data_IF_691988321838
#
_entry.id   IF_691988321838
#
_cell.length_a   1.000
_cell.length_b   1.000
_cell.length_c   1.000
_cell.angle_alpha   90.00
_cell.angle_beta   90.00
_cell.angle_gamma   90.00
#
_symmetry.space_group_name_H-M   'P 1'
#
loop_
_entity.id
_entity.type
_entity.pdbx_description
1 polymer ?
#
# COMPACT_ATOMS: atom_id res chain seq x y z
N UNK A 1 -21.60 25.00 12.59
CA UNK A 1 -21.50 23.16 12.18
C UNK A 1 -20.09 23.13 12.81
N UNK A 2 -19.45 22.84 13.49
CA UNK A 2 -17.91 22.20 13.58
C UNK A 2 -17.35 21.27 12.64
N UNK A 3 -16.54 21.42 11.98
CA UNK A 3 -15.79 20.44 11.66
C UNK A 3 -15.52 19.15 12.24
N UNK A 4 -15.47 18.34 11.97
CA UNK A 4 -15.16 17.05 12.85
C UNK A 4 -13.69 17.28 12.94
N UNK A 5 -12.87 17.28 14.14
CA UNK A 5 -11.42 17.47 13.86
C UNK A 5 -10.68 16.58 12.95
N UNK A 6 -9.94 16.61 12.12
CA UNK A 6 -9.62 15.55 10.87
C UNK A 6 -8.87 15.06 12.17
N UNK A 7 -8.59 13.44 11.91
CA UNK A 7 -7.48 13.24 12.54
C UNK A 7 -6.49 12.89 11.84
N UNK A 8 -5.30 13.31 11.88
CA UNK A 8 -4.23 13.42 11.78
C UNK A 8 -3.85 12.03 10.65
N UNK A 9 -3.36 12.01 9.82
CA UNK A 9 -2.55 11.12 9.24
C UNK A 9 -1.76 9.91 10.05
N UNK A 10 -1.76 9.12 10.30
CA UNK A 10 -0.94 8.11 11.19
C UNK A 10 0.64 8.25 10.49
N UNK A 11 2.03 8.74 11.03
CA UNK A 11 2.91 8.29 10.37
C UNK A 11 3.42 6.82 11.31
N UNK A 12 4.29 6.04 10.11
CA UNK A 12 4.35 5.14 10.80
C UNK A 12 6.23 4.43 9.98
N UNK A 13 7.08 3.99 10.56
CA UNK A 13 8.63 4.21 9.88
C UNK A 13 8.39 2.63 9.52
N UNK A 14 9.31 2.88 8.44
CA UNK A 14 9.39 1.44 7.98
C UNK A 14 10.80 1.42 7.28
N UNK A 15 11.48 0.42 7.42
CA UNK A 15 13.08 -0.15 6.70
C UNK A 15 12.72 0.43 5.62
N UNK A 16 14.39 0.98 4.90
CA UNK A 16 14.18 1.31 4.01
C UNK A 16 14.20 0.81 2.63
N UNK A 17 14.58 -0.62 2.53
CA UNK A 17 13.63 -1.48 1.60
C UNK A 17 12.68 -1.51 1.50
N UNK A 18 11.61 -1.93 2.63
CA UNK A 18 10.27 -1.91 2.47
C UNK A 18 9.57 -0.77 2.30
N UNK A 19 10.10 0.16 2.63
CA UNK A 19 9.22 1.75 1.86
C UNK A 19 9.74 1.57 0.27
N UNK A 20 10.99 1.62 0.33
CA UNK A 20 11.26 1.85 -1.13
C UNK A 20 10.54 0.82 -2.40
N UNK A 21 10.18 -0.64 -1.95
CA UNK A 21 8.92 -1.37 -2.56
C UNK A 21 7.95 -0.93 -2.53
N UNK A 22 7.27 -0.48 -1.36
CA UNK A 22 5.85 -0.04 -1.16
C UNK A 22 5.52 1.12 -2.13
N UNK A 23 6.82 2.33 -1.89
CA UNK A 23 6.16 3.39 -2.80
C UNK A 23 6.47 3.07 -4.61
N UNK A 24 7.45 2.44 -5.21
CA UNK A 24 7.55 1.71 -6.41
C UNK A 24 6.31 1.00 -6.89
N UNK A 25 5.63 0.15 -5.98
CA UNK A 25 4.25 -0.22 -6.40
C UNK A 25 3.14 0.69 -5.96
N UNK A 26 2.77 1.61 -4.85
CA UNK A 26 2.12 2.34 -5.14
C UNK A 26 2.24 3.24 -6.36
N UNK A 27 3.24 4.03 -6.48
CA UNK A 27 3.32 4.94 -7.93
C UNK A 27 2.88 4.25 -9.48
N UNK A 28 3.45 3.14 -9.33
CA UNK A 28 2.51 2.20 -10.21
C UNK A 28 1.81 1.33 -10.25
N UNK A 29 1.11 1.86 -9.32
CA UNK A 29 0.08 0.27 -9.03
C UNK A 29 -1.28 0.45 -10.43
N UNK A 30 -1.77 1.72 -10.54
CA UNK A 30 -2.49 1.94 -12.09
C UNK A 30 -2.24 1.53 -13.15
N UNK A 31 -0.88 1.36 -13.23
CA UNK A 31 -0.36 0.98 -14.35
C UNK A 31 -0.14 -0.82 -14.22
N UNK A 32 0.41 -1.26 -13.47
CA UNK A 32 0.24 -2.54 -13.03
C UNK A 32 -1.09 -2.99 -13.15
N UNK A 33 -1.77 -2.80 -12.18
CA UNK A 33 -3.90 -3.46 -12.64
C UNK A 33 -3.84 -3.17 -14.53
N UNK A 34 -3.46 -2.13 -14.58
CA UNK A 34 -4.22 -2.34 -16.00
C UNK A 34 -3.44 -2.88 -17.19
N UNK A 35 -2.46 -3.45 -17.01
CA UNK A 35 -1.45 -4.48 -17.52
C UNK A 35 -1.51 -5.60 -17.32
N UNK A 36 -1.92 -6.24 -16.32
CA UNK A 36 -2.31 -7.97 -16.08
C UNK A 36 -3.41 -7.90 -16.87
N UNK A 37 -3.73 -9.17 -17.44
CA UNK A 37 -4.23 -9.33 -18.28
C UNK A 37 -5.61 -10.43 -17.94
N UNK A 38 -6.30 -10.22 -18.00
CA UNK A 38 -7.47 -11.60 -17.51
C UNK A 38 -8.88 -10.54 -17.21
N UNK A 39 -9.20 -11.45 -15.85
CA UNK A 39 -10.01 -10.67 -15.03
C UNK A 39 -9.15 -9.90 -13.80
N UNK A 40 -8.24 -9.82 -13.51
CA UNK A 40 -7.64 -9.80 -12.23
C UNK A 40 -7.75 -8.14 -12.68
N UNK A 41 -8.45 -7.49 -13.89
CA UNK A 41 -7.87 -6.21 -13.59
C UNK A 41 -9.06 -5.30 -13.01
N UNK A 42 -10.30 -6.28 -13.33
CA UNK A 42 -11.58 -6.03 -12.59
C UNK A 42 -11.50 -6.08 -11.32
N UNK A 43 -10.69 -6.74 -10.70
CA UNK A 43 -11.04 -7.61 -8.64
C UNK A 43 -10.02 -6.55 -8.23
N UNK A 44 -8.84 -5.51 -9.13
CA UNK A 44 -7.82 -4.79 -8.58
C UNK A 44 -8.06 -3.78 -8.74
N UNK A 45 -8.67 -2.91 -9.34
CA UNK A 45 -8.98 -1.65 -9.76
C UNK A 45 -9.36 -0.81 -8.77
N UNK A 46 -9.90 -1.20 -7.57
CA UNK A 46 -10.31 -0.15 -6.14
C UNK A 46 -9.40 -0.43 -5.14
N UNK A 47 -8.07 -0.90 -5.84
CA UNK A 47 -7.29 -1.63 -4.34
C UNK A 47 -6.19 -0.81 -4.09
N UNK A 48 -6.18 -0.52 -2.60
CA UNK A 48 -4.93 0.14 -2.01
C UNK A 48 -3.84 -0.80 -1.88
N UNK A 49 -2.59 -0.61 -1.99
CA UNK A 49 -1.01 -1.15 -1.42
C UNK A 49 -0.90 -0.44 -0.06
N UNK A 50 -0.49 -1.46 0.98
CA UNK A 50 0.06 -1.34 2.17
C UNK A 50 1.69 -2.30 2.73
N UNK A 51 2.16 -1.76 3.35
CA UNK A 51 3.05 -2.78 4.15
C UNK A 51 2.59 -4.07 4.28
N UNK A 52 3.35 -5.27 3.61
CA UNK A 52 3.30 -6.21 4.33
C UNK A 52 4.18 -7.57 5.28
N UNK A 53 4.78 -6.54 5.89
CA UNK A 53 6.67 -7.12 6.43
C UNK A 53 7.27 -6.94 5.41
N UNK A 54 8.64 -8.06 5.40
CA UNK A 54 9.85 -8.12 4.69
C UNK A 54 9.65 -8.70 3.18
N UNK A 55 9.61 -7.86 2.35
CA UNK A 55 9.81 -8.21 0.76
C UNK A 55 8.16 -8.74 0.64
N UNK A 56 7.22 -8.23 1.17
CA UNK A 56 5.72 -8.68 1.17
C UNK A 56 4.93 -6.98 1.43
N UNK A 57 3.88 -7.13 0.61
CA UNK A 57 3.08 -5.72 0.38
C UNK A 57 1.54 -6.16 1.12
N UNK A 58 0.59 -5.50 1.28
CA UNK A 58 -0.55 -6.25 1.40
C UNK A 58 -1.97 -5.23 0.39
N UNK A 59 -2.34 -6.16 0.04
CA UNK A 59 -3.34 -5.05 -1.18
C UNK A 59 -4.73 -5.39 -0.21
N UNK A 60 -5.02 -4.04 -0.29
CA UNK A 60 -6.55 -3.93 0.70
C UNK A 60 -7.78 -3.98 -0.28
N UNK A 61 -8.82 -4.66 -0.28
CA UNK A 61 -9.64 -4.66 -0.69
C UNK A 61 -11.08 -3.97 -0.15
N UNK A 62 -11.80 -2.93 -0.99
CA UNK A 62 -12.98 -2.47 -0.30
C UNK A 62 -14.31 -3.11 -0.51
N UNK A 63 -14.40 -3.88 -1.27
CA UNK A 63 -15.62 -4.58 -1.39
C UNK A 63 -15.14 -6.21 -0.77
N UNK A 64 -16.50 -7.25 -0.91
CA UNK A 64 -15.86 -8.81 -0.17
C UNK A 64 -15.75 -9.48 -1.95
N UNK A 65 -16.90 -9.00 -2.72
CA UNK A 65 -16.49 -9.56 -3.65
C UNK A 65 -15.09 -9.18 -4.95
N UNK A 66 -15.05 -8.33 -4.42
CA UNK A 66 -13.58 -7.93 -5.25
C UNK A 66 -12.60 -8.34 -4.55
N UNK A 67 -12.42 -8.75 -2.97
CA UNK A 67 -11.97 -9.46 -2.36
C UNK A 67 -12.18 -11.47 -2.75
N UNK A 68 -12.79 -11.46 -2.52
CA UNK A 68 -12.90 -13.05 -3.32
C UNK A 68 -12.58 -13.49 -3.84
N UNK A 69 -12.54 -12.76 -4.90
CA UNK A 69 -12.12 -12.93 -6.54
C UNK A 69 -10.65 -12.74 -6.67
N UNK A 70 -10.16 -11.62 -6.41
CA UNK A 70 -8.89 -11.24 -6.11
C UNK A 70 -7.61 -11.54 -5.28
N UNK A 71 -8.14 -12.24 -4.21
CA UNK A 71 -6.94 -12.61 -3.52
C UNK A 71 -7.07 -14.48 -3.95
N UNK A 72 -7.44 -14.72 -5.03
CA UNK A 72 -6.98 -15.74 -5.75
C UNK A 72 -6.17 -16.65 -6.37
N UNK A 73 -4.92 -17.67 -5.71
CA UNK A 73 -3.82 -17.47 -6.36
C UNK A 73 -3.13 -17.61 -7.94
N UNK A 74 -4.34 -17.49 -8.75
CA UNK A 74 -4.27 -17.52 -9.98
C UNK A 74 -3.90 -16.03 -9.81
N UNK A 75 -4.81 -14.67 -9.56
CA UNK A 75 -4.65 -13.54 -10.06
C UNK A 75 -3.52 -13.05 -8.92
N UNK A 76 -2.68 -13.54 -8.01
CA UNK A 76 -1.91 -13.04 -6.97
C UNK A 76 -0.35 -13.15 -8.16
N UNK A 77 -0.42 -14.87 -7.90
CA UNK A 77 0.64 -15.41 -8.85
C UNK A 77 1.47 -14.53 -10.23
N UNK A 78 -0.03 -13.79 -10.96
CA UNK A 78 0.00 -13.15 -11.93
C UNK A 78 0.69 -11.49 -11.16
N UNK A 79 0.68 -11.11 -10.09
CA UNK A 79 0.64 -9.96 -10.09
C UNK A 79 2.28 -9.79 -9.66
N UNK A 80 2.71 -11.12 -8.87
CA UNK A 80 4.30 -11.25 -8.52
C UNK A 80 4.95 -11.31 -9.67
N UNK A 81 4.32 -12.50 -11.05
CA UNK A 81 5.28 -12.17 -11.66
C UNK A 81 5.27 -10.99 -12.64
N UNK A 82 3.96 -10.21 -12.67
CA UNK A 82 4.37 -8.91 -13.88
C UNK A 82 5.52 -7.84 -12.76
N UNK A 83 5.10 -7.93 -11.53
CA UNK A 83 6.18 -6.90 -11.06
C UNK A 83 7.54 -7.77 -11.22
N UNK A 84 8.06 -8.71 -10.55
CA UNK A 84 8.87 -9.30 -11.17
C UNK A 84 9.78 -9.02 -12.18
N UNK A 85 8.95 -9.27 -13.43
CA UNK A 85 9.37 -9.13 -14.30
C UNK A 85 9.88 -7.78 -14.83
N UNK A 86 8.84 -6.82 -14.57
CA UNK A 86 9.10 -5.72 -14.92
C UNK A 86 9.84 -4.59 -14.39
N UNK A 87 9.70 -5.08 -13.01
CA UNK A 87 10.53 -4.12 -11.95
C UNK A 87 12.39 -4.74 -11.34
N UNK A 88 11.69 -6.00 -12.14
CA UNK A 88 13.01 -6.65 -10.87
C UNK A 88 13.04 -6.65 -9.35
N UNK A 89 11.81 -6.93 -9.23
CA UNK A 89 11.61 -7.01 -7.37
C UNK A 89 10.76 -8.55 -7.15
N UNK A 90 11.43 -9.28 -6.28
CA UNK A 90 10.51 -9.88 -6.12
C UNK A 90 9.94 -9.94 -4.87
N UNK A 91 8.99 -9.54 -4.72
CA UNK A 91 7.53 -8.94 -4.24
C UNK A 91 6.48 -9.78 -3.95
N UNK A 92 6.27 -10.46 -2.80
CA UNK A 92 4.98 -11.36 -2.47
C UNK A 92 3.84 -10.48 -2.18
N UNK A 93 2.31 -10.99 -2.23
CA UNK A 93 1.32 -10.32 -1.91
C UNK A 93 0.22 -10.52 -1.42
N UNK A 94 0.18 -10.19 -0.08
CA UNK A 94 -0.91 -10.98 0.73
C UNK A 94 -2.28 -9.99 0.60
N UNK A 95 -3.44 -10.28 1.32
CA UNK A 95 -4.31 -9.53 1.35
C UNK A 95 -5.16 -9.45 1.71
N UNK A 96 -6.29 -8.61 1.92
CA UNK A 96 -7.24 -8.39 3.42
C UNK A 96 -8.03 -7.39 3.00
N UNK A 97 -9.91 -7.36 3.37
CA UNK A 97 -10.42 -6.82 3.52
C UNK A 97 -10.65 -5.13 4.32
N UNK A 98 -10.83 -4.25 3.93
CA UNK A 98 -11.17 -3.48 4.57
C UNK A 98 -11.99 -2.67 5.89
N UNK A 99 -11.62 -2.73 6.81
CA UNK A 99 -12.60 -2.70 7.58
C UNK A 99 -13.55 -1.87 7.27
N UNK A 100 -15.22 -1.69 8.20
CA UNK A 100 -15.91 -0.79 7.82
C UNK A 100 -15.41 0.81 8.25
N UNK A 101 -15.54 1.58 7.55
CA UNK A 101 -14.84 2.89 7.91
C UNK A 101 -13.34 2.98 8.46
N UNK A 102 -12.97 2.40 7.84
CA UNK A 102 -11.73 1.80 7.79
C UNK A 102 -10.79 3.14 7.58
N UNK A 103 -9.80 4.02 7.45
CA UNK A 103 -8.94 5.32 7.31
C UNK A 103 -7.84 4.59 7.00
N UNK A 104 -7.71 4.68 5.51
CA UNK A 104 -6.60 3.86 4.72
C UNK A 104 -5.45 5.27 4.21
N UNK A 105 -5.44 6.26 5.57
CA UNK A 105 -4.39 8.01 5.37
C UNK A 105 -3.14 7.41 5.85
N UNK A 106 -2.44 6.09 6.43
CA UNK A 106 -1.47 6.30 7.24
C UNK A 106 0.00 6.73 6.10
N UNK A 107 1.11 7.31 6.67
CA UNK A 107 1.99 7.82 5.78
C UNK A 107 3.30 7.12 6.39
N UNK A 108 4.25 6.30 5.56
CA UNK A 108 5.12 5.66 5.50
C UNK A 108 6.19 6.39 5.47
N UNK A 109 7.07 6.46 6.19
CA UNK A 109 8.37 6.99 6.61
C UNK A 109 9.42 6.54 6.94
N UNK A 110 11.00 6.79 6.63
CA UNK A 110 12.27 5.72 6.89
C UNK A 110 11.79 6.78 8.73
N UNK A 111 12.63 5.77 9.51
CA UNK A 111 13.13 6.28 10.68
C UNK A 111 13.85 7.18 10.83
N UNK A 112 14.71 7.72 9.65
CA UNK A 112 15.83 8.71 9.81
C UNK A 112 14.48 10.12 9.72
N UNK A 113 14.24 9.66 8.69
CA UNK A 113 12.68 11.53 8.18
C UNK A 113 11.82 11.41 9.26
N UNK A 114 11.37 9.94 10.09
CA UNK A 114 10.70 10.33 11.18
C UNK A 114 11.25 10.85 12.21
N UNK A 115 12.40 11.01 12.93
CA UNK A 115 13.43 11.60 13.53
C UNK A 115 13.44 13.45 13.21
N UNK A 116 14.15 13.41 11.86
CA UNK A 116 13.93 15.05 11.21
C UNK A 116 12.57 15.66 11.69
N UNK A 117 11.89 15.11 11.16
CA UNK A 117 10.56 15.38 11.50
C UNK A 117 9.96 16.06 12.58
N UNK A 118 10.42 15.22 13.87
CA UNK A 118 10.43 15.65 15.53
C UNK A 118 11.27 16.73 15.65
N UNK A 119 12.63 17.12 14.73
CA UNK A 119 13.14 17.76 15.16
C UNK A 119 12.94 19.39 14.84
N UNK A 120 12.70 19.20 13.86
CA UNK A 120 12.07 20.24 12.85
C UNK A 120 10.42 20.90 13.64
N UNK A 121 9.94 20.09 14.30
CA UNK A 121 8.64 20.19 15.28
C UNK A 121 8.88 20.94 16.78
N UNK A 122 10.46 20.62 17.31
CA UNK A 122 10.73 20.84 18.15
C UNK A 122 11.52 22.48 18.24
N UNK A 123 11.83 22.75 17.05
CA UNK A 123 12.63 24.13 16.72
C UNK A 123 11.76 25.09 16.83
N UNK A 124 10.54 24.70 16.12
CA UNK A 124 9.72 25.69 15.59
C UNK A 124 8.49 26.30 16.91
N UNK A 125 8.96 25.65 18.19
CA UNK A 125 8.34 25.91 19.11
C UNK A 125 8.50 26.51 20.23
N UNK A 126 10.27 27.01 19.39
CA UNK A 126 10.68 28.68 19.89
C UNK A 126 9.91 29.60 20.12
#
# INVERSE_FOLDING_TARGET
AQAEPQVPAEKVSLPKAQLEDLKLVRNEWAKIVRSIGGGAKSYLRDTVVEPGGEGCLTIVFMDSMNYDMGKRPTVIGELERYVETNYGRSIYFKTRLAGKGERLNTIYITEEELEDKIHMDITYED
#
